data_IF_670678177441
#
_entry.id   IF_670678177441
#
_cell.length_a   1.000
_cell.length_b   1.000
_cell.length_c   1.000
_cell.angle_alpha   90.00
_cell.angle_beta   90.00
_cell.angle_gamma   90.00
#
_symmetry.space_group_name_H-M   'P 1'
#
loop_
_entity.id
_entity.type
_entity.pdbx_description
1 polymer ?
#
# COMPACT_ATOMS: atom_id res chain seq x y z
N UNK A 1 50.51 15.30 53.34
CA UNK A 1 51.53 13.67 53.46
C UNK A 1 50.47 12.41 52.88
N UNK A 2 51.67 12.56 51.46
CA UNK A 2 51.55 10.98 51.66
C UNK A 2 50.28 9.91 51.39
N UNK A 3 49.84 9.56 50.09
CA UNK A 3 50.69 8.88 49.55
C UNK A 3 49.44 8.44 47.67
N UNK A 4 50.53 8.28 46.95
CA UNK A 4 50.23 7.58 45.24
C UNK A 4 49.65 6.18 45.46
N UNK A 5 49.20 5.64 44.67
CA UNK A 5 49.28 4.26 44.38
C UNK A 5 47.90 3.59 43.72
N UNK A 6 47.03 3.23 42.81
CA UNK A 6 48.09 3.30 41.44
C UNK A 6 46.88 2.31 40.89
N UNK A 7 46.99 2.26 39.05
CA UNK A 7 46.20 2.23 38.16
C UNK A 7 45.60 0.33 37.83
N UNK A 8 44.73 0.41 37.28
CA UNK A 8 44.46 -0.76 36.55
C UNK A 8 43.03 -0.09 35.88
N UNK A 9 43.40 -0.07 34.44
CA UNK A 9 42.29 -0.24 32.91
C UNK A 9 42.12 -1.66 33.13
N UNK A 10 40.55 -1.76 32.85
CA UNK A 10 39.92 -2.54 32.24
C UNK A 10 39.13 -2.29 31.25
N UNK A 11 39.88 -2.31 29.98
CA UNK A 11 38.53 -1.62 28.46
C UNK A 11 37.62 -2.93 28.98
N UNK A 12 36.60 -3.15 28.63
CA UNK A 12 35.47 -3.99 28.08
C UNK A 12 34.80 -3.54 27.03
N UNK A 13 35.18 -3.48 25.97
CA UNK A 13 34.19 -2.76 24.82
C UNK A 13 33.43 -4.11 24.48
N UNK A 14 31.75 -3.23 24.51
CA UNK A 14 30.99 -3.68 23.90
C UNK A 14 30.38 -2.87 23.06
N UNK A 15 30.61 -2.70 22.12
CA UNK A 15 29.45 -1.71 21.09
C UNK A 15 28.31 -2.82 20.53
N UNK A 16 26.90 -2.63 21.05
CA UNK A 16 26.33 -2.82 19.83
C UNK A 16 25.61 -2.34 18.92
N UNK A 17 26.09 -2.56 18.17
CA UNK A 17 26.22 -1.67 16.52
C UNK A 17 24.60 -2.20 16.45
N UNK A 18 23.69 -1.73 16.76
CA UNK A 18 22.07 -2.07 16.54
C UNK A 18 22.33 -0.67 15.27
N UNK A 19 22.76 -1.44 13.86
CA UNK A 19 22.16 -0.89 12.77
C UNK A 19 20.81 -0.15 13.00
N UNK A 20 20.89 0.97 13.27
CA UNK A 20 19.52 1.33 12.62
C UNK A 20 19.98 2.07 11.45
N UNK A 21 19.41 1.26 10.43
CA UNK A 21 19.82 1.96 8.89
C UNK A 21 18.65 3.23 8.83
N UNK A 22 18.43 4.18 9.61
CA UNK A 22 17.60 5.32 10.10
C UNK A 22 18.01 6.22 10.04
N UNK A 23 17.88 7.09 8.37
CA UNK A 23 18.15 8.69 7.70
C UNK A 23 18.52 8.87 6.72
N UNK A 24 19.23 9.75 5.96
CA UNK A 24 18.70 10.97 6.03
C UNK A 24 17.85 11.36 4.43
N UNK A 25 16.98 11.93 4.55
CA UNK A 25 16.11 12.71 3.06
C UNK A 25 16.53 14.13 3.00
N UNK A 26 17.56 14.36 1.92
CA UNK A 26 17.83 16.15 1.79
C UNK A 26 17.22 17.00 1.43
N UNK A 27 16.49 17.96 1.77
CA UNK A 27 15.57 18.59 1.33
C UNK A 27 15.82 18.92 -0.22
N UNK A 28 15.07 18.81 -1.18
CA UNK A 28 15.15 19.53 -2.81
C UNK A 28 14.84 21.10 -2.60
N UNK A 29 16.16 21.43 -2.96
CA UNK A 29 16.11 22.90 -2.94
C UNK A 29 15.34 23.25 -4.14
N UNK A 30 14.89 24.12 -4.51
CA UNK A 30 14.56 25.04 -5.74
C UNK A 30 14.79 25.47 -6.77
N UNK A 31 15.13 24.82 -7.95
CA UNK A 31 16.24 25.62 -9.19
C UNK A 31 15.18 26.92 -9.97
N UNK A 32 15.41 28.32 -9.35
CA UNK A 32 15.17 29.14 -10.05
C UNK A 32 17.13 29.37 -10.76
N UNK A 33 16.48 29.55 -12.44
CA UNK A 33 17.85 29.86 -13.18
C UNK A 33 18.33 30.69 -12.64
N UNK A 34 19.94 31.09 -12.10
CA UNK A 34 20.56 31.78 -12.90
C UNK A 34 22.28 31.38 -13.92
N UNK A 35 22.87 31.88 -14.99
CA UNK A 35 23.78 31.24 -15.33
C UNK A 35 24.93 31.79 -14.27
N UNK A 36 25.89 31.30 -14.27
CA UNK A 36 27.78 31.71 -14.96
C UNK A 36 28.66 30.15 -14.77
N UNK A 37 29.68 30.39 -15.61
CA UNK A 37 30.83 30.04 -16.46
C UNK A 37 31.86 29.71 -14.87
N UNK A 38 32.39 27.93 -15.07
CA UNK A 38 33.69 28.39 -14.86
C UNK A 38 34.50 26.73 -14.94
N UNK A 39 34.72 26.28 -15.69
CA UNK A 39 36.36 25.58 -16.06
C UNK A 39 37.16 24.98 -14.59
N UNK A 40 37.21 23.61 -14.69
CA UNK A 40 38.64 22.73 -14.07
C UNK A 40 39.11 22.94 -13.04
N UNK A 41 39.62 21.87 -12.36
CA UNK A 41 40.40 21.28 -12.32
C UNK A 41 40.53 19.47 -11.96
N UNK A 42 41.32 18.86 -12.02
CA UNK A 42 41.25 17.65 -11.56
C UNK A 42 42.62 17.26 -10.86
N UNK A 43 42.78 16.01 -9.45
CA UNK A 43 43.88 15.39 -9.23
C UNK A 43 42.85 14.25 -8.52
N UNK A 44 43.05 12.95 -8.40
CA UNK A 44 43.73 11.95 -8.19
C UNK A 44 44.36 11.56 -6.79
N UNK A 45 44.50 10.04 -6.53
CA UNK A 45 43.82 8.90 -6.59
C UNK A 45 43.76 8.36 -5.37
N UNK A 46 42.95 6.70 -5.40
CA UNK A 46 42.92 5.33 -5.57
C UNK A 46 43.29 4.88 -4.01
N UNK A 47 42.95 3.12 -3.99
CA UNK A 47 41.63 2.93 -3.97
C UNK A 47 41.38 2.00 -2.94
N UNK A 48 40.13 1.32 -2.65
CA UNK A 48 39.76 0.32 -1.65
C UNK A 48 38.40 -0.38 -2.09
N UNK A 49 39.09 -1.21 -2.59
CA UNK A 49 37.87 -3.02 -2.43
C UNK A 49 36.88 -2.44 -3.56
N UNK A 50 36.47 -2.87 -5.07
CA UNK A 50 35.46 -3.30 -5.21
C UNK A 50 34.83 -4.87 -4.62
N UNK A 51 33.70 -4.92 -3.99
CA UNK A 51 32.96 -6.35 -3.81
C UNK A 51 32.13 -6.33 -5.39
N UNK A 52 32.05 -7.03 -6.05
CA UNK A 52 31.55 -6.90 -7.03
C UNK A 52 29.82 -6.08 -7.25
N UNK A 53 29.45 -5.48 -8.20
CA UNK A 53 28.57 -4.95 -8.48
C UNK A 53 28.08 -6.38 -9.63
N UNK A 54 27.05 -7.20 -9.05
CA UNK A 54 26.23 -8.08 -10.03
C UNK A 54 25.58 -6.76 -10.89
N UNK A 55 26.21 -6.65 -11.81
CA UNK A 55 25.35 -5.86 -12.80
C UNK A 55 25.05 -6.90 -13.75
N UNK A 56 24.17 -7.91 -13.67
CA UNK A 56 23.84 -8.93 -14.50
C UNK A 56 22.56 -9.71 -14.03
N UNK A 57 21.59 -9.19 -12.95
CA UNK A 57 19.72 -9.22 -12.51
C UNK A 57 19.60 -8.76 -13.44
N UNK A 58 18.95 -9.62 -14.24
CA UNK A 58 17.75 -9.17 -15.62
C UNK A 58 16.32 -9.19 -14.63
N UNK A 59 16.27 -9.35 -13.60
CA UNK A 59 14.92 -9.43 -12.83
C UNK A 59 14.98 -8.68 -11.64
N UNK A 60 13.55 -8.40 -11.17
CA UNK A 60 13.31 -8.16 -9.70
C UNK A 60 13.92 -8.93 -8.55
N UNK A 61 14.71 -8.23 -7.64
CA UNK A 61 15.18 -8.38 -6.45
C UNK A 61 14.49 -9.79 -5.56
N UNK A 62 15.16 -10.22 -4.77
CA UNK A 62 14.29 -11.20 -3.55
C UNK A 62 13.03 -9.89 -2.85
N UNK A 63 12.06 -10.76 -2.74
CA UNK A 63 10.78 -10.38 -1.95
C UNK A 63 11.29 -9.68 -0.81
N UNK A 64 11.22 -7.98 -0.15
CA UNK A 64 11.67 -8.17 1.05
C UNK A 64 10.52 -8.88 1.85
N UNK A 65 10.98 -9.35 2.87
CA UNK A 65 10.08 -10.05 3.99
C UNK A 65 10.33 -8.51 5.58
N UNK A 66 9.42 -7.81 5.21
CA UNK A 66 8.97 -7.21 6.32
C UNK A 66 8.57 -7.38 7.45
N UNK A 67 8.92 -6.92 8.31
CA UNK A 67 7.85 -6.96 9.52
C UNK A 67 6.81 -5.69 9.63
N UNK A 68 5.71 -5.91 9.62
CA UNK A 68 4.67 -4.74 9.57
C UNK A 68 3.89 -3.96 10.74
N UNK A 69 4.06 -5.36 11.97
CA UNK A 69 3.68 -4.47 13.23
C UNK A 69 4.73 -3.70 14.11
N UNK A 70 3.94 -2.97 14.26
CA UNK A 70 4.42 -1.75 15.44
C UNK A 70 5.47 -2.41 16.64
N UNK A 71 6.39 -2.05 16.66
CA UNK A 71 7.57 -2.84 18.07
C UNK A 71 6.78 -2.04 19.57
N UNK A 72 6.88 -2.79 20.84
CA UNK A 72 6.72 -2.55 21.51
C UNK A 72 7.13 -1.71 22.13
N UNK A 73 6.39 -0.80 22.69
CA UNK A 73 7.06 0.67 23.18
C UNK A 73 7.30 1.63 21.91
N UNK A 74 7.66 1.34 21.06
CA UNK A 74 7.45 2.31 19.57
C UNK A 74 7.03 3.84 20.32
N UNK A 75 7.66 4.61 19.42
CA UNK A 75 7.41 6.25 19.95
C UNK A 75 7.00 6.41 18.62
N UNK A 76 5.87 6.88 18.06
CA UNK A 76 5.67 7.69 16.93
C UNK A 76 6.33 8.85 16.51
N UNK A 77 6.89 9.72 15.78
CA UNK A 77 7.08 10.71 15.42
C UNK A 77 5.88 11.53 16.09
N UNK A 78 5.98 13.09 16.55
CA UNK A 78 4.84 13.99 16.88
C UNK A 78 3.73 14.47 15.54
N UNK A 79 4.78 14.10 14.58
CA UNK A 79 4.60 14.74 13.50
C UNK A 79 4.92 14.07 12.08
N UNK A 80 4.53 13.56 10.80
CA UNK A 80 5.18 12.95 9.93
C UNK A 80 4.33 13.01 8.53
N UNK A 81 4.95 13.65 7.38
CA UNK A 81 4.14 13.86 6.44
C UNK A 81 4.43 13.34 4.90
N UNK A 82 4.70 12.62 4.47
CA UNK A 82 4.89 12.07 2.97
C UNK A 82 4.66 12.92 2.11
N UNK A 83 5.57 12.84 0.87
CA UNK A 83 5.45 14.07 -0.13
C UNK A 83 4.12 13.27 -0.97
N UNK A 84 3.09 13.29 -1.20
CA UNK A 84 2.35 12.16 -1.52
C UNK A 84 0.86 13.34 -2.33
N UNK A 85 1.18 12.53 -3.68
CA UNK A 85 0.32 13.35 -4.75
C UNK A 85 -1.30 12.43 -4.81
N UNK A 86 -2.13 13.17 -4.42
CA UNK A 86 -3.32 13.10 -5.03
C UNK A 86 -3.52 12.57 -6.32
N UNK A 87 -4.93 11.60 -6.90
CA UNK A 87 -5.69 11.19 -8.01
C UNK A 87 -6.70 11.21 -7.83
N UNK A 88 -7.25 12.37 -8.72
CA UNK A 88 -8.86 12.58 -8.41
C UNK A 88 -9.32 11.22 -9.51
N UNK A 89 -10.71 10.59 -8.83
CA UNK A 89 -11.24 9.38 -9.38
C UNK A 89 -12.51 10.08 -10.66
N UNK A 90 -12.82 11.48 -10.22
CA UNK A 90 -13.91 11.65 -10.98
C UNK A 90 -13.13 12.84 -12.74
N UNK A 91 -13.67 12.91 -13.65
CA UNK A 91 -14.71 12.11 -14.11
C UNK A 91 -14.92 10.78 -14.27
N UNK A 92 -13.88 10.32 -14.48
CA UNK A 92 -13.75 9.27 -15.34
C UNK A 92 -14.39 8.16 -14.22
N UNK A 93 -14.23 7.69 -12.92
CA UNK A 93 -14.60 7.29 -12.56
C UNK A 93 -15.30 7.31 -11.22
N UNK A 94 -16.71 7.25 -11.42
CA UNK A 94 -17.92 8.17 -10.45
C UNK A 94 -17.52 7.04 -9.26
N UNK A 95 -17.34 6.20 -8.97
CA UNK A 95 -17.37 5.05 -8.46
C UNK A 95 -16.13 4.17 -7.61
N UNK A 96 -15.07 4.42 -8.44
CA UNK A 96 -13.75 4.13 -8.33
C UNK A 96 -12.85 4.24 -7.23
N UNK A 97 -13.16 4.76 -5.47
CA UNK A 97 -12.59 5.38 -4.69
C UNK A 97 -11.29 4.46 -4.91
N UNK A 98 -12.14 3.12 -4.05
CA UNK A 98 -10.58 1.96 -4.26
C UNK A 98 -9.40 2.07 -4.98
N UNK A 99 -9.44 1.86 -6.54
CA UNK A 99 -8.49 1.69 -7.39
C UNK A 99 -7.96 2.94 -7.28
N UNK A 100 -8.63 4.01 -7.54
CA UNK A 100 -7.81 5.33 -7.23
C UNK A 100 -7.08 5.30 -6.05
N UNK A 101 -7.13 5.38 -5.04
CA UNK A 101 -7.09 5.25 -3.81
C UNK A 101 -5.33 3.78 -3.82
N UNK A 102 -5.62 3.14 -4.17
CA UNK A 102 -4.11 1.86 -5.05
C UNK A 102 -3.51 2.68 -5.77
N UNK A 103 -4.40 3.25 -7.34
CA UNK A 103 -3.21 4.22 -8.01
C UNK A 103 -2.16 4.91 -7.24
N UNK A 104 -3.11 5.92 -6.47
CA UNK A 104 -1.99 7.29 -5.99
C UNK A 104 -0.91 6.51 -4.96
N UNK A 105 -1.09 5.52 -4.95
CA UNK A 105 -0.40 4.69 -3.43
C UNK A 105 1.30 4.38 -4.24
N UNK A 106 0.46 3.58 -5.51
CA UNK A 106 1.67 3.05 -6.87
C UNK A 106 2.14 4.05 -7.11
N UNK A 107 1.76 4.75 -7.50
CA UNK A 107 2.45 6.46 -8.37
C UNK A 107 3.72 7.04 -7.07
N UNK A 108 3.35 6.73 -5.72
CA UNK A 108 3.94 7.44 -4.64
C UNK A 108 5.33 7.03 -4.89
N UNK A 109 5.01 5.05 -4.94
CA UNK A 109 5.99 4.45 -5.15
C UNK A 109 6.91 4.55 -6.27
N UNK A 110 6.54 5.81 -7.56
CA UNK A 110 7.24 5.89 -8.84
C UNK A 110 6.49 4.33 -9.89
N UNK A 111 5.44 3.92 -9.02
CA UNK A 111 4.82 3.18 -10.32
C UNK A 111 3.81 3.53 -11.31
N UNK A 112 3.56 4.25 -12.76
CA UNK A 112 3.47 4.80 -13.26
C UNK A 112 2.32 4.08 -13.73
N UNK A 113 1.06 4.19 -13.26
CA UNK A 113 -0.27 3.82 -13.56
C UNK A 113 -1.27 4.76 -13.58
N UNK A 114 -2.35 5.23 -14.59
CA UNK A 114 -3.58 5.65 -14.74
C UNK A 114 -4.91 4.89 -13.71
N UNK A 115 -5.91 5.56 -12.66
CA UNK A 115 -6.78 4.81 -12.55
C UNK A 115 -7.69 3.89 -12.93
N UNK A 116 -8.05 4.60 -14.18
CA UNK A 116 -8.72 4.30 -15.58
C UNK A 116 -8.06 2.34 -15.99
N UNK A 117 -6.70 2.63 -16.14
CA UNK A 117 -5.83 1.29 -16.67
C UNK A 117 -5.80 0.78 -15.69
N UNK A 118 -5.59 0.65 -14.10
CA UNK A 118 -5.75 -0.22 -13.31
C UNK A 118 -7.03 -0.64 -13.00
N UNK A 119 -8.03 -0.01 -13.26
CA UNK A 119 -9.43 -0.62 -13.32
C UNK A 119 -10.26 -1.49 -14.31
N UNK A 120 -9.54 -1.24 -15.39
CA UNK A 120 -9.73 -2.04 -16.46
C UNK A 120 -9.53 -3.76 -17.15
N UNK A 121 -7.83 -3.63 -16.28
CA UNK A 121 -7.36 -4.24 -16.94
C UNK A 121 -6.50 -5.30 -15.60
N UNK A 122 -6.93 -4.93 -14.35
CA UNK A 122 -6.40 -5.24 -12.99
C UNK A 122 -7.47 -5.40 -12.27
N UNK A 123 -8.73 -5.02 -11.97
CA UNK A 123 -9.53 -4.79 -10.81
C UNK A 123 -10.71 -5.85 -11.39
N UNK A 124 -10.54 -7.68 -9.72
CA UNK A 124 -11.75 -8.47 -10.61
C UNK A 124 -13.27 -7.49 -10.29
N UNK A 125 -14.28 -7.71 -11.83
CA UNK A 125 -15.45 -6.70 -11.51
C UNK A 125 -16.66 -8.00 -11.49
N UNK A 126 -17.65 -7.49 -11.25
CA UNK A 126 -18.88 -8.49 -11.17
C UNK A 126 -19.96 -7.46 -11.14
N UNK A 127 -20.76 -7.24 -12.39
CA UNK A 127 -21.65 -6.47 -12.71
C UNK A 127 -23.05 -6.78 -12.54
N UNK A 128 -23.11 -8.03 -12.15
CA UNK A 128 -24.21 -9.13 -11.99
C UNK A 128 -24.59 -9.44 -10.55
N UNK A 129 -23.73 -8.93 -9.84
CA UNK A 129 -24.23 -8.77 -8.44
C UNK A 129 -24.00 -10.36 -7.93
N UNK A 130 -23.21 -11.61 -8.77
CA UNK A 130 -23.37 -12.72 -7.99
C UNK A 130 -22.49 -12.73 -6.61
N UNK A 131 -21.39 -11.94 -6.92
CA UNK A 131 -20.65 -12.72 -5.62
C UNK A 131 -20.40 -11.54 -5.02
N UNK A 132 -19.60 -11.83 -3.52
CA UNK A 132 -19.66 -10.53 -2.65
C UNK A 132 -18.52 -9.73 -2.88
N UNK A 133 -18.56 -8.32 -1.79
CA UNK A 133 -17.26 -7.42 -1.84
C UNK A 133 -16.03 -7.82 -1.69
N UNK A 134 -15.96 -9.31 -0.71
CA UNK A 134 -14.63 -10.26 -0.96
C UNK A 134 -13.98 -10.72 -2.23
N UNK A 135 -14.81 -10.83 -2.61
CA UNK A 135 -14.46 -11.71 -4.31
C UNK A 135 -14.61 -10.57 -5.06
N UNK A 136 -15.08 -9.74 -5.41
CA UNK A 136 -15.18 -8.60 -6.68
C UNK A 136 -15.57 -7.18 -5.99
N UNK A 137 -14.72 -6.62 -7.24
CA UNK A 137 -15.98 -5.11 -7.13
C UNK A 137 -17.13 -5.43 -7.64
N UNK A 138 -18.36 -4.97 -6.90
CA UNK A 138 -19.54 -5.08 -7.19
C UNK A 138 -20.07 -3.46 -8.05
N UNK A 139 -20.45 -3.88 -9.07
CA UNK A 139 -20.99 -2.95 -10.23
C UNK A 139 -19.83 -2.39 -11.38
N UNK A 140 -20.05 -1.12 -11.66
CA UNK A 140 -19.10 -0.76 -12.79
C UNK A 140 -18.59 0.85 -12.17
N UNK A 141 -17.08 0.88 -11.60
CA UNK A 141 -16.28 1.79 -11.32
C UNK A 141 -16.79 3.42 -12.36
N UNK A 142 -17.13 2.78 -13.82
CA UNK A 142 -17.35 4.13 -14.27
C UNK A 142 -18.78 4.98 -14.63
N UNK A 143 -19.43 3.84 -13.77
CA UNK A 143 -21.02 4.67 -13.50
C UNK A 143 -21.06 5.01 -12.53
N UNK A 144 -22.26 5.96 -12.22
CA UNK A 144 -22.70 6.51 -11.03
C UNK A 144 -22.99 5.95 -10.06
N UNK A 145 -23.31 4.39 -10.62
CA UNK A 145 -24.38 3.11 -9.88
C UNK A 145 -23.30 2.23 -9.14
N UNK A 146 -22.12 2.27 -9.30
CA UNK A 146 -21.30 1.53 -9.06
C UNK A 146 -21.49 1.64 -6.86
N UNK A 147 -21.32 0.07 -6.85
CA UNK A 147 -20.84 0.23 -4.94
C UNK A 147 -19.37 0.27 -4.72
N UNK A 148 -18.57 -1.22 -4.83
CA UNK A 148 -17.08 -0.78 -4.07
C UNK A 148 -16.58 -2.26 -3.98
N UNK A 149 -15.55 -2.12 -3.10
CA UNK A 149 -14.95 -3.65 -3.17
C UNK A 149 -14.12 -3.66 -1.64
N UNK A 150 -13.64 -4.50 -1.03
CA UNK A 150 -13.03 -4.73 0.68
C UNK A 150 -11.70 -5.12 -0.10
N UNK A 151 -10.90 -4.98 0.71
CA UNK A 151 -9.13 -5.51 0.95
C UNK A 151 -8.77 -6.58 0.42
N UNK A 152 -10.02 -7.67 0.26
CA UNK A 152 -9.26 -8.89 -0.70
C UNK A 152 -8.92 -8.79 -2.17
N UNK A 153 -10.14 -7.97 -2.31
CA UNK A 153 -10.33 -7.27 -3.98
C UNK A 153 -9.27 -6.27 -4.75
N UNK A 154 -8.91 -5.79 -3.79
CA UNK A 154 -7.81 -4.69 -4.20
C UNK A 154 -6.31 -5.16 -3.64
N UNK A 155 -6.06 -6.14 -2.81
CA UNK A 155 -4.86 -6.76 -2.92
C UNK A 155 -4.62 -7.60 -4.09
N UNK A 156 -5.94 -8.26 -4.60
CA UNK A 156 -5.62 -9.01 -6.23
C UNK A 156 -5.52 -8.05 -7.23
N UNK A 157 -5.92 -6.66 -6.91
CA UNK A 157 -5.96 -6.02 -8.33
C UNK A 157 -4.00 -5.42 -8.21
N UNK A 158 -3.64 -4.75 -7.14
CA UNK A 158 -2.43 -4.79 -6.56
C UNK A 158 -1.46 -6.05 -7.36
N UNK A 159 -1.46 -7.31 -6.51
CA UNK A 159 -0.32 -8.27 -7.11
C UNK A 159 -0.85 -8.48 -8.33
N UNK A 160 -1.60 -8.38 -9.34
CA UNK A 160 -1.79 -8.83 -10.78
C UNK A 160 -0.91 -7.59 -11.28
N UNK A 161 -0.95 -6.29 -11.00
CA UNK A 161 -0.54 -5.88 -11.18
C UNK A 161 1.09 -5.84 -10.99
N UNK A 162 1.49 -5.99 -10.03
CA UNK A 162 2.93 -6.24 -9.29
C UNK A 162 3.48 -7.74 -10.60
N UNK A 163 2.78 -8.47 -10.68
CA UNK A 163 3.27 -9.49 -11.20
C UNK A 163 3.30 -9.35 -12.81
N UNK A 164 2.48 -8.50 -13.19
CA UNK A 164 2.33 -7.83 -14.69
C UNK A 164 3.45 -7.12 -14.72
N UNK A 165 4.28 -6.61 -13.88
CA UNK A 165 5.88 -5.92 -13.79
C UNK A 165 6.84 -6.60 -13.33
N UNK A 166 6.45 -7.97 -13.14
CA UNK A 166 7.44 -9.01 -12.72
C UNK A 166 8.03 -8.71 -11.53
N UNK A 167 7.71 -7.28 -10.84
CA UNK A 167 8.43 -7.08 -9.64
C UNK A 167 8.26 -7.51 -8.44
N UNK A 168 9.14 -7.39 -7.60
CA UNK A 168 9.17 -8.08 -5.93
C UNK A 168 7.93 -7.52 -5.16
N UNK A 169 7.72 -6.16 -5.19
CA UNK A 169 6.79 -5.55 -4.50
C UNK A 169 5.61 -6.21 -4.49
N UNK A 170 4.90 -6.03 -3.38
CA UNK A 170 3.41 -6.92 -3.10
C UNK A 170 2.79 -5.77 -2.09
N UNK A 171 1.28 -6.46 -2.14
CA UNK A 171 0.56 -5.31 -1.16
C UNK A 171 0.40 -6.61 0.04
N UNK A 172 0.18 -5.58 1.29
CA UNK A 172 0.15 -6.24 2.29
C UNK A 172 -1.10 -6.13 3.30
N UNK A 173 -1.79 -6.31 3.76
CA UNK A 173 -3.34 -6.29 4.48
C UNK A 173 -3.05 -6.02 6.11
N UNK A 174 -3.02 -5.08 6.34
CA UNK A 174 -3.18 -4.75 7.60
C UNK A 174 -4.78 -4.72 8.51
N UNK A 175 -5.61 -5.22 7.78
CA UNK A 175 -6.69 -4.78 8.10
C UNK A 175 -7.13 -5.47 9.72
N UNK A 176 -7.64 -4.96 10.84
CA UNK A 176 -8.03 -5.49 12.05
C UNK A 176 -7.10 -4.15 13.37
N UNK A 177 -5.77 -3.79 12.60
CA UNK A 177 -4.82 -3.10 13.28
C UNK A 177 -5.73 -1.88 13.65
N UNK A 178 -5.82 -1.07 15.25
CA UNK A 178 -6.17 -0.14 15.49
C UNK A 178 -5.55 0.97 14.99
N UNK A 179 -6.45 1.90 14.77
CA UNK A 179 -5.99 3.29 13.58
C UNK A 179 -4.59 4.06 14.14
N UNK A 180 -4.50 4.34 14.98
CA UNK A 180 -3.26 4.81 15.78
C UNK A 180 -1.67 3.88 15.71
N UNK A 181 -2.09 2.75 15.53
CA UNK A 181 -0.71 1.61 15.13
C UNK A 181 -0.45 1.61 13.23
N UNK A 182 -1.65 1.99 12.90
CA UNK A 182 -1.45 2.15 11.38
C UNK A 182 -0.65 3.76 11.27
N UNK A 183 -0.23 4.50 11.91
CA UNK A 183 0.78 5.34 12.16
C UNK A 183 2.44 5.61 11.67
N UNK A 184 2.34 4.21 12.51
CA UNK A 184 4.08 3.33 12.06
C UNK A 184 3.93 3.27 10.79
N UNK A 185 3.34 3.19 10.21
CA UNK A 185 3.77 2.93 8.59
C UNK A 185 4.10 3.95 8.07
N UNK A 186 3.54 5.13 8.32
CA UNK A 186 3.63 6.30 7.75
C UNK A 186 5.44 6.61 7.99
N UNK A 187 5.64 6.45 9.43
CA UNK A 187 7.07 6.67 10.22
C UNK A 187 7.84 5.57 8.98
N UNK A 188 7.56 4.71 8.61
CA UNK A 188 8.09 3.84 7.80
C UNK A 188 8.64 4.13 6.55
N UNK A 189 7.64 4.81 5.73
CA UNK A 189 7.41 5.67 4.65
C UNK A 189 6.55 4.88 4.22
N UNK A 190 5.65 4.59 4.61
CA UNK A 190 4.47 3.95 3.78
C UNK A 190 3.28 4.00 3.83
N UNK A 191 2.70 4.95 3.27
CA UNK A 191 1.20 5.36 3.08
C UNK A 191 0.37 4.01 3.20
N UNK A 192 -0.92 4.23 3.76
CA UNK A 192 -2.05 3.57 4.19
C UNK A 192 -3.26 3.75 3.55
N UNK A 193 -3.85 2.83 2.41
CA UNK A 193 -4.66 2.70 2.00
C UNK A 193 -5.87 2.03 2.95
N UNK A 194 -6.52 3.13 3.09
CA UNK A 194 -7.89 2.53 4.43
C UNK A 194 -9.11 2.83 3.35
N UNK A 195 -10.23 2.04 4.16
CA UNK A 195 -11.61 2.42 4.39
C UNK A 195 -12.27 3.34 5.55
N UNK A 196 -13.48 3.96 4.70
CA UNK A 196 -13.96 4.62 5.63
C UNK A 196 -15.32 5.34 5.08
N UNK A 197 -15.94 6.10 5.24
CA UNK A 197 -17.32 7.49 4.45
C UNK A 197 -16.43 8.54 4.13
N UNK A 198 -17.35 8.96 2.86
CA UNK A 198 -17.18 9.85 2.68
C UNK A 198 -17.96 11.03 3.47
N UNK A 199 -16.68 11.94 3.93
CA UNK A 199 -16.93 12.98 4.94
C UNK A 199 -16.79 12.94 5.67
N UNK A 200 -16.38 11.32 6.20
CA UNK A 200 -16.37 11.09 7.57
C UNK A 200 -17.84 11.31 7.96
N UNK A 201 -19.08 10.71 7.31
CA UNK A 201 -20.56 10.75 8.07
C UNK A 201 -20.23 9.45 8.57
N UNK A 202 -21.21 9.21 9.54
CA UNK A 202 -21.52 8.23 10.00
C UNK A 202 -23.11 7.62 9.15
N UNK A 203 -22.85 6.58 8.93
CA UNK A 203 -23.90 5.76 7.84
C UNK A 203 -24.05 4.05 8.77
N UNK A 204 -24.93 3.48 8.43
CA UNK A 204 -25.26 2.03 8.54
C UNK A 204 -25.32 1.72 7.12
N UNK A 205 -25.09 0.32 6.70
CA UNK A 205 -25.08 -0.37 5.99
C UNK A 205 -26.83 -0.61 5.77
N UNK A 206 -27.75 -0.24 4.37
CA UNK A 206 -28.71 -0.32 4.20
C UNK A 206 -28.54 -1.68 2.94
N UNK A 207 -30.06 -2.83 3.17
CA UNK A 207 -30.30 -4.14 2.25
C UNK A 207 -30.33 -3.00 1.01
N UNK A 208 -29.74 -4.03 0.55
CA UNK A 208 -29.84 -3.64 -1.76
C UNK A 208 -30.57 -4.59 -2.07
N UNK A 209 -29.61 -5.98 -1.93
CA UNK A 209 -30.36 -7.37 -2.52
C UNK A 209 -29.61 -8.49 -2.44
N UNK A 210 -30.57 -9.48 -2.69
CA UNK A 210 -30.20 -10.99 -2.67
C UNK A 210 -28.80 -11.39 -3.76
N UNK A 211 -27.53 -11.34 -3.26
CA UNK A 211 -26.59 -11.75 -4.32
C UNK A 211 -27.08 -13.30 -4.86
N UNK A 212 -26.31 -13.53 -6.33
CA UNK A 212 -26.50 -14.94 -6.76
C UNK A 212 -25.54 -15.86 -6.10
N UNK A 213 -24.59 -15.51 -5.50
CA UNK A 213 -24.13 -16.71 -4.29
C UNK A 213 -25.27 -17.44 -3.40
N UNK A 214 -25.93 -16.60 -2.92
CA UNK A 214 -27.25 -16.75 -2.12
C UNK A 214 -27.41 -16.04 -0.38
N UNK A 215 -26.27 -15.03 -0.72
CA UNK A 215 -26.11 -14.22 0.48
C UNK A 215 -26.67 -12.61 0.22
N UNK A 216 -27.18 -11.89 1.48
CA UNK A 216 -27.95 -10.75 1.68
C UNK A 216 -26.64 -9.84 1.38
N UNK A 217 -26.80 -9.12 0.58
CA UNK A 217 -26.27 -7.72 0.02
C UNK A 217 -26.48 -6.55 1.03
N UNK A 218 -25.64 -6.01 1.66
CA UNK A 218 -25.53 -4.63 2.73
C UNK A 218 -24.64 -3.77 2.82
N UNK A 219 -25.10 -2.54 2.16
CA UNK A 219 -24.07 -1.23 1.17
C UNK A 219 -24.43 0.20 2.55
N UNK A 220 -23.07 0.18 2.62
CA UNK A 220 -22.96 1.61 3.24
C UNK A 220 -23.23 2.21 2.05
N UNK A 221 -24.40 3.48 1.94
CA UNK A 221 -24.25 4.40 0.54
C UNK A 221 -23.03 5.51 0.63
N UNK A 222 -22.63 5.42 1.82
CA UNK A 222 -21.39 6.42 2.13
C UNK A 222 -19.92 5.72 1.90
N UNK A 223 -20.24 4.50 1.66
CA UNK A 223 -18.96 3.72 1.84
C UNK A 223 -17.52 4.04 0.52
N UNK A 224 -16.51 4.51 1.24
CA UNK A 224 -15.46 5.41 0.78
C UNK A 224 -14.21 4.72 1.13
N UNK A 225 -12.68 4.70 0.23
CA UNK A 225 -11.31 4.33 0.56
C UNK A 225 -10.91 5.29 -0.13
N UNK A 226 -9.67 5.20 0.77
CA UNK A 226 -8.44 6.67 0.65
C UNK A 226 -7.32 6.53 1.06
N UNK A 227 -6.06 6.86 0.91
CA UNK A 227 -4.92 6.76 1.47
C UNK A 227 -4.37 7.70 2.54
N UNK A 228 -4.26 7.35 3.55
CA UNK A 228 -3.19 8.07 4.81
C UNK A 228 -1.64 8.33 4.35
N UNK A 229 -1.04 9.58 4.15
CA UNK A 229 0.03 9.78 4.15
C UNK A 229 0.73 10.24 4.96
N UNK A 230 0.20 11.31 6.39
CA UNK A 230 0.25 11.55 6.81
C UNK A 230 -0.17 11.74 8.60
N UNK A 231 0.45 12.50 8.99
CA UNK A 231 -0.33 12.40 10.79
C UNK A 231 -0.01 13.83 11.46
N UNK A 232 -0.28 14.76 12.20
CA UNK A 232 0.04 15.71 13.22
C UNK A 232 -0.60 15.45 14.53
N UNK A 233 0.50 14.64 15.56
CA UNK A 233 -0.30 14.98 16.82
C UNK A 233 -0.49 15.83 17.59
N UNK A 234 0.61 16.87 17.27
CA UNK A 234 0.46 18.14 17.93
C UNK A 234 -1.17 18.94 17.56
N UNK A 235 -1.20 19.29 16.51
CA UNK A 235 -2.61 19.56 15.99
C UNK A 235 -4.19 18.39 15.69
N UNK A 236 -3.80 17.69 16.33
CA UNK A 236 -4.48 16.06 16.41
C UNK A 236 -5.43 15.78 14.72
N UNK A 237 -4.32 15.95 14.08
CA UNK A 237 -5.04 15.45 12.59
C UNK A 237 -3.92 14.07 11.87
N UNK A 238 -4.93 14.03 10.94
CA UNK A 238 -4.53 12.96 9.81
C UNK A 238 -4.85 13.40 8.55
N UNK A 239 -3.51 13.60 7.40
CA UNK A 239 -3.45 13.87 6.03
C UNK A 239 -3.50 12.66 5.50
N UNK A 240 -4.48 13.25 4.56
CA UNK A 240 -5.00 11.84 3.27
C UNK A 240 -5.36 12.31 2.05
N UNK A 241 -4.87 11.80 1.26
CA UNK A 241 -5.45 11.69 -0.03
C UNK A 241 -6.71 11.15 -0.31
N UNK A 242 -7.69 11.98 -1.03
CA UNK A 242 -8.82 11.14 -0.69
C UNK A 242 -9.59 11.63 -2.32
N UNK A 243 -9.76 10.75 -3.20
CA UNK A 243 -10.29 10.30 -4.26
C UNK A 243 -10.83 11.57 -5.08
N UNK A 244 -11.99 11.94 -4.15
CA UNK A 244 -13.10 12.84 -4.53
C UNK A 244 -12.56 14.17 -4.09
N UNK A 245 -11.78 14.70 -3.21
CA UNK A 245 -11.49 16.10 -2.70
C UNK A 245 -9.34 16.27 -2.82
N UNK A 246 -8.97 15.28 -2.95
CA UNK A 246 -7.81 15.54 -3.29
C UNK A 246 -6.76 15.32 -1.95
N UNK A 247 -5.86 15.89 -1.57
CA UNK A 247 -5.14 15.80 -0.49
C UNK A 247 -5.45 16.95 0.49
N UNK A 248 -6.37 16.65 1.77
CA UNK A 248 -6.88 17.12 2.82
C UNK A 248 -6.47 16.55 4.26
N UNK A 249 -6.83 17.23 5.23
CA UNK A 249 -7.13 16.14 6.56
C UNK A 249 -8.04 16.52 7.45
N UNK A 250 -8.10 15.47 8.58
CA UNK A 250 -9.41 15.18 9.49
C UNK A 250 -8.90 14.81 10.86
N UNK A 251 -9.77 15.25 11.46
CA UNK A 251 -9.50 14.95 13.11
C UNK A 251 -9.25 13.43 13.41
N UNK A 252 -8.24 13.26 13.76
CA UNK A 252 -7.52 11.90 14.19
C UNK A 252 -8.63 11.06 14.74
N UNK A 253 -9.61 11.77 16.06
CA UNK A 253 -10.80 11.05 16.55
C UNK A 253 -11.65 10.60 16.08
N UNK A 254 -12.45 11.54 14.93
CA UNK A 254 -13.08 11.20 13.75
C UNK A 254 -12.89 10.37 12.76
N UNK A 255 -11.64 10.20 12.46
CA UNK A 255 -10.86 9.20 11.09
C UNK A 255 -11.16 7.80 11.89
N UNK A 256 -10.25 7.81 13.08
CA UNK A 256 -10.42 6.68 13.72
C UNK A 256 -11.67 5.81 14.06
N UNK A 257 -13.07 6.55 14.39
CA UNK A 257 -14.57 5.92 14.41
C UNK A 257 -14.85 5.55 13.37
N UNK A 258 -14.46 6.21 12.46
CA UNK A 258 -14.99 6.09 11.37
C UNK A 258 -14.47 4.95 10.00
N UNK A 259 -13.03 4.54 10.24
CA UNK A 259 -12.25 3.40 10.12
C UNK A 259 -12.93 2.18 10.88
N UNK A 260 -13.36 2.51 12.04
CA UNK A 260 -13.49 1.47 12.89
C UNK A 260 -14.61 0.83 12.63
N UNK A 261 -15.86 1.77 12.37
CA UNK A 261 -17.23 1.47 11.39
C UNK A 261 -17.19 0.63 10.33
N UNK A 262 -15.35 1.05 9.93
CA UNK A 262 -16.15 0.43 8.20
C UNK A 262 -15.42 -0.91 7.93
N UNK A 263 -15.21 -1.82 9.10
CA UNK A 263 -14.20 -3.20 9.56
C UNK A 263 -13.08 -2.93 9.81
N UNK A 264 -12.18 -1.74 9.67
CA UNK A 264 -10.85 -1.29 10.28
C UNK A 264 -9.90 -2.03 9.05
N UNK A 265 -10.25 -2.01 7.70
CA UNK A 265 -9.92 -2.37 6.56
C UNK A 265 -8.59 -1.38 6.35
N UNK A 266 -7.67 -1.85 6.20
CA UNK A 266 -6.24 -1.16 5.50
C UNK A 266 -5.01 -1.89 4.97
N UNK A 267 -4.49 -1.46 3.69
CA UNK A 267 -3.78 -2.23 2.74
C UNK A 267 -1.81 -1.25 2.99
N UNK A 268 -1.44 -2.20 2.83
CA UNK A 268 0.46 -1.13 2.72
C UNK A 268 0.82 -1.51 1.35
N UNK A 269 1.82 -0.82 0.73
CA UNK A 269 2.40 -1.78 -0.15
C UNK A 269 3.52 -2.13 -0.05
N UNK A 270 4.54 -3.11 -0.23
CA UNK A 270 5.93 -3.55 0.15
C UNK A 270 7.08 -3.59 -0.64
N UNK A 271 8.32 -3.48 -0.19
CA UNK A 271 8.96 -4.14 -1.83
C UNK A 271 10.29 -3.54 -1.38
N UNK A 272 11.58 -3.50 -1.98
CA UNK A 272 13.02 -2.72 -2.28
C UNK A 272 12.70 -1.67 -2.62
N UNK A 273 13.32 -0.61 -1.89
CA UNK A 273 13.19 0.90 -2.61
C UNK A 273 14.26 1.38 -4.30
N UNK A 274 15.15 0.19 -3.53
CA UNK A 274 15.96 0.09 -5.35
C UNK A 274 14.85 -0.72 -6.86
N UNK A 275 13.68 -1.40 -6.31
CA UNK A 275 12.93 -1.79 -7.16
C UNK A 275 11.93 -1.09 -7.80
N UNK A 276 11.96 -0.06 -6.53
CA UNK A 276 10.63 0.78 -6.66
C UNK A 276 10.41 1.72 -7.70
N UNK A 277 8.98 1.35 -8.96
CA UNK A 277 8.86 1.91 -10.01
C UNK A 277 9.26 1.15 -11.24
N UNK A 278 9.43 0.26 -11.42
CA UNK A 278 10.63 -0.51 -12.53
C UNK A 278 9.68 -1.39 -12.84
N UNK A 279 9.73 -1.88 -13.81
CA UNK A 279 9.05 -2.67 -14.66
C UNK A 279 10.22 -4.04 -15.14
N UNK A 280 10.23 -5.20 -15.19
CA UNK A 280 10.94 -6.47 -15.10
C UNK A 280 10.58 -7.43 -16.13
N UNK A 281 9.18 -6.72 -16.68
CA UNK A 281 8.37 -7.46 -17.71
C UNK A 281 9.40 -7.14 -19.27
N UNK A 282 9.32 -8.45 -20.34
CA UNK A 282 9.10 -7.61 -21.52
C UNK A 282 7.73 -7.91 -22.25
N UNK A 283 7.67 -7.10 -23.34
CA UNK A 283 6.80 -7.35 -24.30
C UNK A 283 5.84 -8.42 -24.35
N UNK A 284 6.71 -9.97 -24.61
CA UNK A 284 6.40 -11.10 -24.87
C UNK A 284 5.45 -11.96 -23.62
N UNK A 285 6.01 -11.58 -22.30
CA UNK A 285 5.33 -11.98 -20.83
C UNK A 285 4.27 -11.32 -21.00
N UNK A 286 4.36 -9.94 -20.91
CA UNK A 286 2.64 -9.41 -21.04
C UNK A 286 1.63 -9.01 -21.95
N UNK A 287 1.92 -9.35 -23.00
CA UNK A 287 1.06 -10.62 -24.49
C UNK A 287 0.41 -11.41 -23.94
N UNK A 288 1.05 -11.91 -23.42
CA UNK A 288 0.80 -13.82 -22.96
C UNK A 288 -0.18 -13.19 -21.66
N UNK A 289 0.73 -12.37 -20.36
CA UNK A 289 -0.67 -12.35 -19.37
C UNK A 289 -1.80 -11.74 -19.46
N UNK A 290 -1.83 -10.90 -20.29
CA UNK A 290 -2.90 -10.02 -20.66
C UNK A 290 -4.19 -11.26 -21.73
N UNK A 291 -3.44 -12.26 -22.19
CA UNK A 291 -4.58 -13.44 -23.15
C UNK A 291 -4.48 -14.52 -22.08
N UNK A 292 -3.91 -14.64 -21.13
CA UNK A 292 -4.48 -15.29 -19.96
C UNK A 292 -5.29 -14.77 -19.19
N UNK A 293 -5.19 -14.05 -19.20
CA UNK A 293 -6.03 -13.15 -17.60
C UNK A 293 -7.43 -12.64 -18.62
N UNK A 294 -7.50 -12.46 -19.38
CA UNK A 294 -8.38 -11.55 -20.80
C UNK A 294 -9.07 -12.67 -21.58
N UNK A 295 -8.93 -13.85 -21.88
CA UNK A 295 -9.18 -14.37 -22.79
C UNK A 295 -10.05 -14.02 -24.29
N UNK A 296 -11.47 -13.48 -23.01
CA UNK A 296 -12.62 -12.98 -23.80
C UNK A 296 -12.08 -11.64 -24.62
N UNK A 297 -11.76 -10.73 -24.54
CA UNK A 297 -10.68 -9.65 -25.42
C UNK A 297 -10.69 -9.75 -26.59
N UNK A 298 -9.60 -11.67 -26.67
CA UNK A 298 -9.03 -12.21 -27.82
C UNK A 298 -10.32 -12.74 -28.82
N UNK A 299 -11.62 -13.07 -27.96
CA UNK A 299 -12.40 -13.65 -28.73
C UNK A 299 -12.14 -15.03 -28.93
N UNK A 300 -11.56 -15.71 -27.64
CA UNK A 300 -12.00 -16.81 -26.62
C UNK A 300 -13.02 -17.21 -25.36
N UNK A 301 -13.30 -18.43 -25.79
CA UNK A 301 -14.50 -18.44 -24.56
C UNK A 301 -13.45 -18.82 -22.95
N UNK A 302 -14.37 -17.55 -22.31
CA UNK A 302 -14.05 -17.92 -20.91
C UNK A 302 -13.47 -19.47 -20.15
N UNK A 303 -12.46 -19.67 -20.06
CA UNK A 303 -12.54 -21.50 -19.05
C UNK A 303 -13.60 -21.52 -18.47
N UNK A 304 -14.25 -22.75 -18.52
CA UNK A 304 -15.50 -23.38 -18.14
C UNK A 304 -15.28 -22.72 -16.55
N UNK A 305 -16.68 -22.85 -15.76
CA UNK A 305 -16.82 -21.78 -14.59
C UNK A 305 -16.50 -22.42 -13.49
N UNK A 306 -15.12 -23.12 -13.09
CA UNK A 306 -14.41 -23.84 -12.70
C UNK A 306 -12.94 -24.30 -12.92
N UNK A 307 -12.62 -23.76 -14.02
CA UNK A 307 -10.41 -23.67 -14.51
C UNK A 307 -10.44 -22.60 -14.07
N UNK A 308 -11.37 -21.27 -13.63
CA UNK A 308 -10.24 -20.30 -12.77
C UNK A 308 -9.99 -20.36 -11.82
N UNK A 309 -8.83 -21.70 -11.24
CA UNK A 309 -8.07 -21.63 -10.55
C UNK A 309 -7.18 -20.49 -10.07
N UNK A 310 -7.60 -19.71 -9.00
CA UNK A 310 -7.12 -18.79 -9.11
C UNK A 310 -6.05 -19.46 -7.98
N UNK A 311 -4.62 -19.05 -8.32
CA UNK A 311 -3.03 -19.45 -8.02
C UNK A 311 -3.17 -18.26 -7.03
N UNK A 312 -3.73 -18.46 -6.02
CA UNK A 312 -3.54 -17.96 -4.57
C UNK A 312 -3.03 -18.79 -3.74
N UNK A 313 -2.31 -19.85 -3.69
CA UNK A 313 -1.17 -20.24 -2.76
C UNK A 313 -1.00 -18.98 -2.15
N UNK A 314 -1.43 -18.63 -1.20
CA UNK A 314 -0.83 -17.26 -0.14
C UNK A 314 -0.13 -18.00 0.64
N UNK A 315 0.76 -17.86 0.87
CA UNK A 315 2.37 -17.96 1.58
C UNK A 315 1.95 -16.81 2.51
N UNK A 316 0.77 -16.65 3.19
CA UNK A 316 0.27 -15.50 4.42
C UNK A 316 0.38 -16.65 5.72
N UNK A 317 1.81 -15.91 6.68
CA UNK A 317 1.28 -16.66 7.57
C UNK A 317 0.38 -16.42 8.53
N UNK A 318 -0.63 -15.70 8.28
CA UNK A 318 -1.94 -15.52 8.90
C UNK A 318 -2.62 -16.81 9.19
N UNK A 319 -3.19 -18.06 9.91
CA UNK A 319 -4.19 -18.61 9.71
C UNK A 319 -5.55 -17.71 10.12
N UNK A 320 -6.59 -17.79 8.96
CA UNK A 320 -7.71 -16.68 9.45
C UNK A 320 -8.94 -17.77 10.09
N UNK A 321 -8.29 -19.40 10.52
CA UNK A 321 -9.86 -20.31 10.59
C UNK A 321 -9.72 -19.98 12.23
N UNK A 322 -9.11 -19.60 12.88
CA UNK A 322 -9.28 -19.93 14.30
C UNK A 322 -10.42 -18.64 14.67
N UNK A 323 -11.67 -18.91 14.80
CA UNK A 323 -12.63 -18.80 15.77
C UNK A 323 -11.92 -18.51 17.23
N UNK A 324 -12.46 -17.26 17.90
CA UNK A 324 -12.04 -17.10 19.23
C UNK A 324 -12.78 -18.11 20.32
N UNK A 325 -11.75 -18.67 20.61
CA UNK A 325 -12.42 -19.54 21.69
C UNK A 325 -13.42 -19.21 22.80
N UNK A 326 -14.28 -19.61 23.02
CA UNK A 326 -15.51 -19.27 23.85
C UNK A 326 -15.16 -19.64 25.12
N UNK A 327 -14.55 -18.54 25.57
CA UNK A 327 -14.50 -18.83 27.56
C UNK A 327 -15.36 -19.49 28.35
N UNK A 328 -15.31 -20.47 28.33
CA UNK A 328 -16.25 -21.40 29.46
C UNK A 328 -16.56 -20.53 30.31
N UNK A 329 -17.30 -19.53 31.00
CA UNK A 329 -17.39 -18.74 32.36
C UNK A 329 -18.47 -19.97 33.04
N UNK A 330 -17.41 -20.33 33.88
CA UNK A 330 -17.44 -21.20 35.67
C UNK A 330 -18.27 -20.21 36.25
#
# INVERSE_FOLDING_TARGET
MKRLIGAAAFAASAAMLLTSCGRIVEKAENLYQENDTNVLSAEAAEPVNGSSSDADATGAPERLAADLDQPDGYRLAQRNVLSFKSVMQKPSLPTGCEVTALTQTLNYFGFEIDNVTLSDYFLPQDWDGWFTMNDYYLGDPHSENGFGCNVPVLMRAATDYFDYLGSDWYPADLSGTPFMELLYQIDQGRPVIVWGTMDLVESEAVYQFDLGCGDEFWFNDFHHCMTVYGYDLDEEVVYTADPLAGNICYPIDRFETVYGNMGSQAIVLVGNEESAGKDYSDDAFKDKWMHDRHPSWFGEENPDSGEFDYYYEYDNPVDYTTEPEEENAD
#
